data_IF_552997213265
#
_entry.id   IF_552997213265
#
_cell.length_a   1.000
_cell.length_b   1.000
_cell.length_c   1.000
_cell.angle_alpha   90.00
_cell.angle_beta   90.00
_cell.angle_gamma   90.00
#
_symmetry.space_group_name_H-M   'P 1'
#
loop_
_entity.id
_entity.type
_entity.pdbx_description
1 polymer ?
#
# COMPACT_ATOMS: atom_id res chain seq x y z
N UNK A 1 -7.71 42.43 -27.10
CA UNK A 1 -8.76 42.80 -26.00
C UNK A 1 -10.08 43.55 -27.36
N UNK A 2 -11.27 42.90 -27.39
CA UNK A 2 -12.50 43.31 -27.61
C UNK A 2 -12.87 44.35 -27.20
N UNK A 3 -13.53 45.60 -27.92
CA UNK A 3 -14.03 46.64 -27.19
C UNK A 3 -15.57 46.55 -27.10
N UNK A 4 -16.50 47.14 -26.37
CA UNK A 4 -17.48 47.27 -26.38
C UNK A 4 -18.32 47.48 -27.76
N UNK A 5 -19.13 46.42 -27.83
CA UNK A 5 -19.70 46.70 -29.32
C UNK A 5 -19.40 45.99 -30.41
N UNK A 6 -18.09 44.88 -30.21
CA UNK A 6 -17.22 43.67 -30.92
C UNK A 6 -18.32 42.89 -31.09
N UNK A 7 -18.47 42.25 -32.14
CA UNK A 7 -19.12 40.81 -32.00
C UNK A 7 -18.15 39.51 -31.54
N UNK A 8 -17.78 38.75 -30.66
CA UNK A 8 -17.00 37.79 -30.35
C UNK A 8 -17.35 36.85 -30.52
N UNK A 9 -16.79 36.23 -31.91
CA UNK A 9 -17.31 34.51 -32.54
C UNK A 9 -16.16 33.75 -32.00
N UNK A 10 -15.20 34.14 -31.29
CA UNK A 10 -14.72 33.13 -30.04
C UNK A 10 -14.23 33.67 -28.98
N UNK A 11 -14.11 32.95 -27.71
CA UNK A 11 -13.43 33.11 -26.48
C UNK A 11 -12.26 34.20 -26.46
N UNK A 12 -12.24 34.68 -25.61
CA UNK A 12 -10.65 35.96 -25.11
C UNK A 12 -10.09 34.48 -24.41
N UNK A 13 -8.52 34.85 -24.48
CA UNK A 13 -8.10 33.78 -23.93
C UNK A 13 -8.76 34.08 -22.04
N UNK A 14 -8.56 32.16 -21.43
CA UNK A 14 -8.81 32.53 -19.91
C UNK A 14 -10.24 31.99 -19.94
N UNK A 15 -10.41 32.57 -20.85
CA UNK A 15 -12.43 32.58 -20.72
C UNK A 15 -13.08 31.05 -21.34
N UNK A 16 -13.79 30.51 -21.08
CA UNK A 16 -14.58 29.47 -21.21
C UNK A 16 -16.64 29.84 -21.65
N UNK A 17 -16.46 29.35 -22.82
CA UNK A 17 -18.37 29.77 -23.18
C UNK A 17 -19.14 28.35 -23.20
N UNK A 18 -20.31 28.71 -22.05
CA UNK A 18 -20.94 27.22 -21.84
C UNK A 18 -22.27 27.87 -22.81
N UNK A 19 -22.96 26.90 -23.42
CA UNK A 19 -24.04 27.14 -23.93
C UNK A 19 -25.63 26.77 -22.86
N UNK A 20 -26.17 27.44 -23.24
CA UNK A 20 -27.58 27.32 -22.00
C UNK A 20 -28.24 26.00 -22.33
N UNK A 21 -27.55 24.77 -22.57
CA UNK A 21 -27.56 23.24 -22.83
C UNK A 21 -26.63 22.85 -22.29
N UNK A 22 -25.49 23.52 -21.77
CA UNK A 22 -24.74 22.84 -21.45
C UNK A 22 -25.30 22.07 -19.64
N UNK A 23 -24.40 21.04 -19.76
CA UNK A 23 -24.47 19.58 -18.50
C UNK A 23 -24.45 20.40 -17.65
N UNK A 24 -23.57 21.18 -17.44
CA UNK A 24 -22.65 21.85 -16.11
C UNK A 24 -23.80 22.66 -15.47
N UNK A 25 -24.79 23.35 -16.08
CA UNK A 25 -26.03 24.86 -15.77
C UNK A 25 -27.19 23.55 -15.20
N UNK A 26 -27.49 24.09 -14.10
CA UNK A 26 -28.63 23.34 -13.74
C UNK A 26 -29.55 24.37 -13.36
N UNK A 27 -30.56 24.58 -14.12
CA UNK A 27 -31.81 24.97 -13.75
C UNK A 27 -32.67 24.73 -12.49
N UNK A 28 -33.11 25.75 -12.11
CA UNK A 28 -33.57 25.30 -11.04
C UNK A 28 -35.31 25.15 -11.68
N UNK A 29 -36.15 24.11 -10.85
CA UNK A 29 -37.76 23.57 -11.40
C UNK A 29 -38.64 23.83 -11.23
N UNK A 30 -38.50 25.80 -10.90
CA UNK A 30 -39.53 26.65 -10.77
C UNK A 30 -39.46 27.27 -12.07
N UNK A 31 -40.02 26.45 -13.13
CA UNK A 31 -40.66 27.06 -14.38
C UNK A 31 -41.66 28.16 -14.24
N UNK A 32 -41.44 29.03 -14.53
CA UNK A 32 -42.60 30.43 -14.34
C UNK A 32 -42.85 30.80 -15.72
N UNK A 33 -44.23 31.34 -16.06
CA UNK A 33 -44.36 32.39 -17.08
C UNK A 33 -43.99 33.60 -16.99
N UNK A 34 -43.05 34.08 -17.73
CA UNK A 34 -42.73 35.60 -17.45
C UNK A 34 -44.27 36.12 -17.48
N UNK A 35 -43.98 37.80 -17.10
CA UNK A 35 -45.71 38.43 -16.96
C UNK A 35 -45.80 38.88 -18.02
N UNK A 36 -46.81 39.13 -18.66
CA UNK A 36 -47.46 39.20 -20.22
C UNK A 36 -47.20 40.89 -20.78
N UNK A 37 -46.45 41.56 -19.98
CA UNK A 37 -45.91 42.81 -20.11
C UNK A 37 -45.32 43.15 -21.37
N UNK A 38 -44.32 42.17 -21.79
CA UNK A 38 -43.21 42.31 -22.88
C UNK A 38 -43.28 41.25 -24.21
N UNK A 39 -44.27 40.25 -24.41
CA UNK A 39 -44.28 39.28 -25.39
C UNK A 39 -45.19 39.71 -26.76
N UNK A 40 -44.25 39.49 -27.45
CA UNK A 40 -44.97 39.91 -28.97
C UNK A 40 -45.45 37.62 -29.06
N UNK A 41 -46.36 37.89 -29.04
CA UNK A 41 -47.54 36.67 -28.99
C UNK A 41 -47.03 35.59 -29.27
N UNK A 42 -45.99 35.08 -27.76
CA UNK A 42 -46.10 34.03 -27.95
C UNK A 42 -45.41 33.03 -26.83
N UNK A 43 -45.98 32.31 -25.47
CA UNK A 43 -45.65 32.53 -24.43
C UNK A 43 -44.55 31.55 -23.91
N UNK A 44 -43.42 31.78 -23.64
CA UNK A 44 -42.21 31.75 -22.99
C UNK A 44 -41.77 31.37 -21.86
N UNK A 45 -41.77 29.71 -21.55
CA UNK A 45 -41.21 29.26 -20.49
C UNK A 45 -39.90 29.35 -20.17
N UNK A 46 -38.89 29.78 -18.98
CA UNK A 46 -37.94 30.03 -18.54
C UNK A 46 -37.55 29.68 -16.94
N UNK A 47 -36.66 29.10 -16.93
CA UNK A 47 -36.53 28.72 -15.14
C UNK A 47 -35.64 30.48 -14.90
N UNK A 48 -36.16 30.70 -13.77
CA UNK A 48 -35.80 32.39 -13.26
C UNK A 48 -34.11 32.24 -12.81
N UNK A 49 -33.43 31.22 -12.46
CA UNK A 49 -32.19 31.20 -12.28
C UNK A 49 -31.48 29.77 -12.77
N UNK A 50 -30.50 29.65 -12.97
CA UNK A 50 -29.45 28.65 -13.29
C UNK A 50 -27.97 28.61 -12.48
N UNK A 51 -27.48 27.69 -11.84
CA UNK A 51 -26.43 27.37 -11.71
C UNK A 51 -25.17 26.52 -12.60
N UNK A 52 -23.96 27.32 -12.35
CA UNK A 52 -23.55 26.50 -13.12
C UNK A 52 -22.11 26.01 -12.13
N UNK A 53 -22.72 24.74 -12.65
CA UNK A 53 -21.91 23.54 -11.38
C UNK A 53 -20.31 23.84 -11.39
N UNK A 54 -19.58 23.39 -10.76
CA UNK A 54 -18.04 23.36 -10.98
C UNK A 54 -17.85 22.40 -11.97
N UNK A 55 -17.20 23.35 -13.13
CA UNK A 55 -16.44 22.50 -14.21
C UNK A 55 -15.14 21.39 -13.47
N UNK A 56 -15.60 20.35 -13.39
CA UNK A 56 -14.66 19.30 -12.65
C UNK A 56 -12.57 19.45 -13.22
N UNK A 57 -12.43 20.53 -13.65
CA UNK A 57 -11.44 21.11 -13.92
C UNK A 57 -10.13 21.70 -12.37
N UNK A 58 -11.30 22.13 -11.85
CA UNK A 58 -10.98 22.48 -10.48
C UNK A 58 -10.83 21.91 -9.34
N UNK A 59 -11.27 20.24 -9.02
CA UNK A 59 -10.75 19.18 -8.74
C UNK A 59 -9.77 19.06 -8.77
N UNK A 60 -8.95 19.07 -7.61
CA UNK A 60 -7.30 18.51 -7.48
C UNK A 60 -7.24 16.83 -8.05
N UNK A 61 -6.71 16.82 -9.28
CA UNK A 61 -6.64 15.19 -9.69
C UNK A 61 -6.64 14.21 -8.14
N UNK A 62 -7.21 13.29 -8.14
CA UNK A 62 -6.91 12.10 -8.09
C UNK A 62 -5.43 11.83 -7.62
N UNK A 63 -4.42 11.72 -6.73
CA UNK A 63 -3.62 11.33 -6.97
C UNK A 63 -3.50 9.66 -6.62
N UNK A 64 -2.58 8.93 -7.42
CA UNK A 64 -2.60 7.35 -7.36
C UNK A 64 -1.84 6.72 -6.18
N UNK A 65 -1.99 6.25 -5.18
CA UNK A 65 -1.93 5.26 -3.84
C UNK A 65 -1.50 3.98 -4.74
N UNK A 66 0.20 3.69 -4.94
CA UNK A 66 0.28 2.26 -5.63
C UNK A 66 1.40 1.89 -3.96
N UNK A 67 0.98 0.10 -4.23
CA UNK A 67 1.49 -0.65 -3.28
C UNK A 67 3.11 -0.79 -3.94
N UNK A 68 4.01 0.15 -3.20
CA UNK A 68 5.74 0.20 -2.94
C UNK A 68 6.43 -1.21 -2.62
N UNK A 69 6.08 -1.86 -1.43
CA UNK A 69 5.92 -3.03 -1.03
C UNK A 69 5.04 -3.90 -0.41
N UNK A 70 5.40 -5.21 -0.33
CA UNK A 70 4.00 -6.10 0.25
C UNK A 70 4.84 -6.67 1.22
N UNK A 71 3.86 -6.26 2.32
CA UNK A 71 4.22 -7.17 3.62
C UNK A 71 3.79 -8.79 3.94
N UNK A 72 3.21 -9.38 2.72
CA UNK A 72 2.65 -10.66 3.00
C UNK A 72 3.86 -11.87 2.88
N UNK A 73 4.19 -12.75 3.46
CA UNK A 73 5.00 -13.30 3.76
C UNK A 73 4.32 -14.56 3.14
N UNK A 74 3.45 -15.16 4.38
CA UNK A 74 2.92 -16.82 4.34
C UNK A 74 1.41 -16.54 4.79
N UNK A 75 0.67 -17.43 4.03
CA UNK A 75 -0.91 -17.74 4.73
C UNK A 75 -1.34 -18.97 4.22
N UNK A 76 -1.55 -19.40 5.89
CA UNK A 76 -2.16 -20.97 5.50
C UNK A 76 -3.41 -21.08 5.70
N UNK A 77 -4.48 -21.15 5.19
CA UNK A 77 -6.08 -21.24 5.43
C UNK A 77 -6.59 -23.04 5.95
N UNK A 78 -5.63 -23.86 5.70
CA UNK A 78 -5.81 -24.94 5.88
C UNK A 78 -6.81 -25.72 4.78
N UNK A 79 -6.61 -25.83 3.61
CA UNK A 79 -7.34 -26.10 2.61
C UNK A 79 -6.43 -27.66 2.29
N UNK A 80 -5.46 -27.36 2.39
CA UNK A 80 -4.61 -28.59 2.45
C UNK A 80 -3.39 -28.48 3.49
N UNK A 81 -3.00 -29.91 3.42
CA UNK A 81 -1.62 -30.00 4.58
C UNK A 81 -0.35 -28.79 3.29
N UNK A 82 -0.24 -27.76 4.45
CA UNK A 82 1.62 -27.55 3.66
C UNK A 82 2.63 -28.16 4.04
N UNK A 83 3.65 -28.40 3.34
CA UNK A 83 5.14 -29.00 4.01
C UNK A 83 6.10 -28.36 4.68
N UNK A 84 5.58 -27.44 4.58
CA UNK A 84 6.80 -26.68 5.47
C UNK A 84 6.38 -26.12 7.13
N UNK A 85 4.84 -27.08 7.46
CA UNK A 85 4.69 -27.14 8.20
C UNK A 85 5.27 -28.58 9.24
N UNK A 86 6.18 -28.08 10.80
CA UNK A 86 6.84 -28.95 11.88
C UNK A 86 5.25 -29.39 12.74
N UNK A 87 4.92 -30.67 12.30
CA UNK A 87 3.94 -31.31 13.21
C UNK A 87 4.27 -32.13 14.45
N UNK A 88 4.48 -32.14 15.26
CA UNK A 88 4.52 -33.03 16.60
C UNK A 88 3.21 -32.76 17.38
N UNK A 89 3.15 -34.34 18.00
CA UNK A 89 3.12 -35.67 17.31
C UNK A 89 2.50 -35.38 16.01
N UNK A 90 2.59 -36.24 15.09
CA UNK A 90 2.22 -35.84 13.86
C UNK A 90 0.73 -36.60 13.81
N UNK A 91 0.15 -37.09 15.16
CA UNK A 91 -1.10 -38.00 15.08
C UNK A 91 -2.32 -37.37 15.60
N UNK A 92 -1.36 -35.98 15.65
CA UNK A 92 -2.41 -35.36 16.75
C UNK A 92 -2.87 -33.94 15.68
N UNK A 93 -3.20 -34.37 14.86
CA UNK A 93 -3.78 -32.99 13.80
C UNK A 93 -4.64 -34.06 13.00
N UNK A 94 -5.56 -33.44 12.51
CA UNK A 94 -6.55 -34.05 11.95
C UNK A 94 -6.95 -31.98 10.73
N UNK A 95 -7.04 -32.81 9.74
CA UNK A 95 -7.64 -31.71 8.20
C UNK A 95 -9.10 -32.07 7.58
N UNK A 96 -9.49 -33.33 8.16
CA UNK A 96 -10.76 -33.84 7.12
C UNK A 96 -11.75 -33.75 8.11
N UNK A 97 -11.78 -33.66 9.31
CA UNK A 97 -13.06 -33.03 10.08
C UNK A 97 -13.82 -31.95 9.64
N UNK A 98 -13.32 -30.65 8.72
CA UNK A 98 -13.67 -29.91 8.35
C UNK A 98 -12.99 -29.19 7.00
N UNK A 99 -13.28 -28.59 5.85
CA UNK A 99 -12.83 -27.90 5.05
C UNK A 99 -12.02 -26.03 5.56
N UNK A 100 -11.29 -26.13 5.20
CA UNK A 100 -9.95 -24.91 5.37
C UNK A 100 -9.75 -24.48 6.97
N UNK A 101 -9.60 -25.50 7.68
CA UNK A 101 -9.04 -25.85 9.28
C UNK A 101 -8.31 -26.51 9.37
N UNK A 102 -7.13 -26.41 10.38
CA UNK A 102 -6.33 -27.35 11.30
C UNK A 102 -6.85 -27.65 12.07
N UNK A 103 -7.30 -29.11 12.73
CA UNK A 103 -7.88 -29.74 14.37
C UNK A 103 -6.38 -29.86 14.76
N UNK A 104 -5.61 -29.51 16.72
CA UNK A 104 -5.06 -29.92 17.14
C UNK A 104 -5.75 -30.51 17.92
N UNK A 105 -5.38 -31.72 18.51
CA UNK A 105 -5.54 -32.25 19.60
C UNK A 105 -4.66 -32.91 20.77
N UNK A 106 -4.62 -32.87 21.86
CA UNK A 106 -3.94 -32.85 22.95
C UNK A 106 -3.14 -34.38 22.52
N UNK A 107 -2.27 -34.62 23.49
CA UNK A 107 -1.52 -35.62 23.20
C UNK A 107 -0.63 -36.06 25.07
N UNK A 108 -0.52 -36.94 24.96
CA UNK A 108 -0.95 -37.80 26.27
C UNK A 108 0.73 -37.09 27.35
N UNK A 109 1.47 -37.65 26.74
CA UNK A 109 2.90 -37.39 27.09
C UNK A 109 3.77 -36.36 27.00
N UNK A 110 3.04 -35.45 25.33
CA UNK A 110 4.26 -34.45 24.98
C UNK A 110 3.42 -33.20 24.50
N UNK A 111 3.39 -31.86 24.29
CA UNK A 111 2.90 -30.96 23.78
C UNK A 111 2.69 -31.69 22.09
N UNK A 112 0.94 -30.42 22.08
CA UNK A 112 1.03 -31.04 20.89
C UNK A 112 1.40 -29.34 20.04
N UNK A 113 2.31 -29.47 19.12
CA UNK A 113 3.47 -28.34 18.38
C UNK A 113 3.10 -28.29 16.78
N UNK A 114 2.55 -26.77 15.95
CA UNK A 114 2.63 -26.55 14.99
C UNK A 114 3.44 -25.62 14.61
N UNK A 115 4.54 -25.80 13.99
CA UNK A 115 5.63 -24.71 13.71
C UNK A 115 6.32 -24.60 12.48
N UNK A 116 6.70 -23.36 12.29
CA UNK A 116 7.80 -23.00 10.92
C UNK A 116 8.58 -22.50 10.92
N UNK A 117 9.61 -22.22 10.46
CA UNK A 117 10.69 -21.83 10.44
C UNK A 117 10.04 -20.03 10.46
N UNK A 118 11.01 -19.38 11.54
CA UNK A 118 10.76 -17.98 11.40
C UNK A 118 11.86 -17.24 10.01
N UNK A 119 11.79 -16.26 9.42
CA UNK A 119 12.10 -15.23 8.73
C UNK A 119 13.38 -14.65 9.30
N UNK A 120 14.52 -14.64 9.20
CA UNK A 120 15.31 -13.42 9.51
C UNK A 120 15.00 -12.22 9.49
N UNK A 121 14.04 -11.55 8.45
CA UNK A 121 13.65 -10.16 9.01
C UNK A 121 12.65 -9.96 10.08
N UNK A 122 12.17 -9.12 10.79
CA UNK A 122 11.17 -8.49 11.73
C UNK A 122 9.86 -9.14 11.23
N UNK A 123 8.70 -9.54 12.03
CA UNK A 123 7.64 -10.06 11.29
C UNK A 123 6.71 -10.21 12.50
N UNK A 124 5.44 -10.42 11.91
CA UNK A 124 3.81 -10.38 12.97
C UNK A 124 3.63 -11.74 12.17
N UNK A 125 3.24 -12.42 13.24
CA UNK A 125 2.18 -13.76 13.34
C UNK A 125 0.98 -13.41 13.63
N UNK A 126 -0.21 -13.87 13.02
CA UNK A 126 -1.79 -13.99 13.92
C UNK A 126 -2.15 -15.32 13.48
N UNK A 127 -3.10 -15.92 14.39
CA UNK A 127 -3.39 -17.17 14.43
C UNK A 127 -4.74 -16.80 14.68
N UNK A 128 -5.83 -17.30 14.02
CA UNK A 128 -7.18 -17.13 14.00
C UNK A 128 -7.61 -19.01 14.11
N UNK A 129 -8.47 -18.85 15.20
CA UNK A 129 -9.14 -20.74 15.66
C UNK A 129 -10.03 -20.07 17.02
N UNK A 130 -10.84 -21.62 16.96
CA UNK A 130 -11.69 -21.70 17.71
C UNK A 130 -11.04 -22.46 18.89
N UNK A 131 -11.11 -21.90 20.16
CA UNK A 131 -10.62 -22.65 21.31
C UNK A 131 -11.12 -22.37 22.83
N UNK A 132 -12.13 -22.77 23.11
CA UNK A 132 -12.57 -22.79 24.44
C UNK A 132 -12.07 -23.75 25.87
N UNK A 133 -10.95 -23.83 26.34
CA UNK A 133 -10.78 -24.65 27.50
C UNK A 133 -11.51 -24.64 28.98
N UNK A 134 -12.07 -25.50 29.17
CA UNK A 134 -13.43 -25.15 29.75
C UNK A 134 -12.46 -25.74 31.35
N UNK A 135 -11.57 -26.59 31.68
CA UNK A 135 -10.99 -26.87 32.75
C UNK A 135 -9.70 -26.37 33.22
N UNK A 136 -9.11 -26.68 34.66
CA UNK A 136 -7.83 -26.04 34.60
C UNK A 136 -6.83 -27.26 34.01
N UNK A 137 -6.03 -26.46 33.47
CA UNK A 137 -4.82 -27.07 32.31
C UNK A 137 -5.03 -27.31 31.26
N UNK A 138 -6.26 -27.20 30.87
CA UNK A 138 -5.89 -26.86 29.28
C UNK A 138 -5.98 -25.95 28.78
N UNK A 139 -4.86 -25.93 28.01
CA UNK A 139 -4.27 -24.08 27.24
C UNK A 139 -3.61 -24.83 26.17
N UNK A 140 -3.42 -23.59 25.40
CA UNK A 140 -2.64 -23.22 24.11
C UNK A 140 -3.00 -22.34 22.92
N UNK A 141 -2.45 -22.01 22.61
CA UNK A 141 -1.85 -20.56 22.12
C UNK A 141 -0.76 -20.68 21.29
N UNK A 142 -0.24 -19.56 21.31
CA UNK A 142 0.81 -18.82 20.18
C UNK A 142 2.63 -19.49 20.72
N UNK A 143 3.08 -19.57 19.94
CA UNK A 143 4.53 -20.51 20.70
C UNK A 143 5.10 -19.69 19.89
N UNK A 144 6.60 -19.41 20.48
CA UNK A 144 7.55 -18.33 19.67
C UNK A 144 9.27 -19.53 20.15
N UNK A 145 9.89 -19.77 19.43
CA UNK A 145 10.46 -21.30 19.82
C UNK A 145 11.85 -21.11 19.23
N UNK A 146 12.99 -21.19 20.14
CA UNK A 146 14.15 -21.50 20.28
C UNK A 146 14.97 -22.86 20.06
N UNK A 147 14.44 -23.53 20.97
CA UNK A 147 14.70 -25.01 21.67
C UNK A 147 13.97 -25.43 22.94
N UNK A 148 13.85 -26.52 23.07
CA UNK A 148 12.94 -26.88 24.31
C UNK A 148 12.96 -26.33 25.72
N UNK A 149 14.25 -25.84 25.75
CA UNK A 149 13.85 -25.63 27.27
C UNK A 149 14.43 -23.57 26.84
N UNK A 150 14.59 -22.92 25.63
CA UNK A 150 14.29 -21.40 25.77
C UNK A 150 12.91 -21.18 24.71
N UNK A 151 12.13 -20.88 25.29
CA UNK A 151 10.31 -20.77 24.26
C UNK A 151 9.72 -19.83 24.91
N UNK A 152 8.75 -19.11 24.17
CA UNK A 152 7.73 -18.47 25.11
C UNK A 152 6.64 -18.96 24.48
N UNK A 153 5.70 -19.81 25.76
CA UNK A 153 4.29 -19.77 25.26
C UNK A 153 3.27 -18.53 25.82
N UNK A 154 2.51 -17.89 25.12
CA UNK A 154 1.49 -17.06 24.86
C UNK A 154 0.21 -17.91 24.77
N UNK A 155 -0.52 -18.16 26.25
CA UNK A 155 -1.45 -19.51 26.00
C UNK A 155 -2.52 -18.74 26.61
N UNK A 156 -3.78 -19.02 25.88
CA UNK A 156 -5.60 -19.32 26.42
C UNK A 156 -5.43 -20.00 27.60
N UNK A 157 -6.23 -19.54 28.12
CA UNK A 157 -6.66 -21.01 29.76
C UNK A 157 -7.60 -20.74 30.26
N UNK A 158 -8.42 -21.82 30.85
CA UNK A 158 -9.18 -21.98 31.56
C UNK A 158 -9.88 -20.24 32.60
N UNK A 159 -10.98 -19.87 32.66
CA UNK A 159 -10.84 -18.72 33.40
C UNK A 159 -12.80 -18.77 33.31
N UNK A 160 -13.33 -18.75 34.90
CA UNK A 160 -14.92 -18.93 34.95
C UNK A 160 -15.38 -17.18 34.72
N UNK A 161 -14.91 -16.37 34.06
CA UNK A 161 -15.42 -15.44 33.50
C UNK A 161 -15.45 -14.74 32.12
N UNK A 162 -14.83 -15.69 31.71
CA UNK A 162 -14.76 -15.48 29.66
C UNK A 162 -15.70 -15.20 28.77
N UNK A 163 -15.23 -14.23 28.45
CA UNK A 163 -16.60 -14.09 26.86
C UNK A 163 -15.63 -15.50 25.79
N UNK A 164 -16.74 -16.40 25.24
CA UNK A 164 -16.85 -17.08 24.38
C UNK A 164 -16.92 -16.54 22.77
N UNK A 165 -16.22 -17.42 22.06
CA UNK A 165 -15.86 -17.04 20.43
C UNK A 165 -14.54 -16.98 19.90
N UNK A 166 -14.51 -16.99 18.86
CA UNK A 166 -12.73 -17.34 18.54
C UNK A 166 -12.00 -16.20 19.04
N UNK A 167 -10.90 -16.86 19.04
CA UNK A 167 -9.72 -16.44 19.30
C UNK A 167 -8.80 -16.23 18.65
N UNK A 168 -8.32 -15.06 18.43
CA UNK A 168 -7.25 -14.12 17.75
C UNK A 168 -6.27 -14.30 18.18
N UNK A 169 -4.64 -14.34 17.98
CA UNK A 169 -3.63 -14.26 18.69
C UNK A 169 -2.97 -13.91 17.76
N UNK A 170 -1.70 -12.74 18.55
CA UNK A 170 -0.87 -11.82 17.39
C UNK A 170 0.85 -11.73 18.35
N UNK A 171 1.37 -11.97 17.54
CA UNK A 171 3.17 -11.77 17.95
C UNK A 171 3.57 -11.00 17.32
N UNK A 172 4.20 -9.77 17.48
CA UNK A 172 4.89 -8.93 16.55
C UNK A 172 6.71 -8.74 17.22
N UNK A 173 7.49 -8.94 16.04
CA UNK A 173 9.19 -9.20 16.52
C UNK A 173 9.73 -7.57 15.87
N UNK A 174 10.76 -7.11 16.59
CA UNK A 174 11.45 -6.30 16.76
C UNK A 174 12.80 -6.84 17.27
N UNK A 175 13.31 -7.11 16.10
CA UNK A 175 14.80 -8.35 16.82
C UNK A 175 14.24 -9.28 17.39
N UNK A 176 15.17 -9.16 18.62
CA UNK A 176 14.70 -10.91 19.60
C UNK A 176 13.44 -10.25 20.16
N UNK A 177 13.08 -9.08 20.31
CA UNK A 177 12.09 -8.29 21.75
C UNK A 177 10.51 -8.68 20.77
N UNK A 178 10.04 -9.71 21.59
CA UNK A 178 8.23 -9.62 20.90
C UNK A 178 7.48 -9.12 21.68
N UNK A 179 6.11 -8.44 21.27
CA UNK A 179 5.13 -8.05 21.35
C UNK A 179 4.09 -8.42 21.11
N UNK A 180 3.28 -8.89 22.45
CA UNK A 180 1.88 -10.48 22.53
C UNK A 180 0.34 -9.33 22.24
N UNK A 181 -0.59 -9.93 21.83
CA UNK A 181 -1.93 -9.20 21.63
C UNK A 181 -2.66 -10.39 21.86
N UNK A 182 -3.90 -10.04 21.69
CA UNK A 182 -5.27 -10.79 22.24
C UNK A 182 -6.22 -9.85 21.22
N UNK A 183 -6.67 -10.51 20.56
CA UNK A 183 -8.00 -9.92 20.12
C UNK A 183 -10.04 -10.68 21.02
N UNK A 184 -10.31 -9.68 21.79
CA UNK A 184 -11.45 -10.49 22.37
C UNK A 184 -12.92 -9.70 21.55
N UNK A 185 -12.78 -8.57 20.61
CA UNK A 185 -13.67 -7.78 20.01
C UNK A 185 -13.43 -7.18 18.75
N UNK A 186 -12.78 -6.09 18.28
CA UNK A 186 -12.71 -5.31 17.03
C UNK A 186 -11.36 -5.59 16.15
N UNK A 187 -10.45 -4.80 17.63
CA UNK A 187 -9.29 -4.42 17.81
C UNK A 187 -8.21 -4.89 19.00
N UNK A 188 -6.89 -5.68 18.24
CA UNK A 188 -5.81 -6.47 19.23
C UNK A 188 -5.42 -5.31 20.47
N UNK A 189 -5.63 -5.92 21.55
CA UNK A 189 -4.90 -4.97 22.62
C UNK A 189 -3.82 -5.77 23.14
N UNK A 190 -2.97 -4.84 23.80
CA UNK A 190 -1.38 -5.65 23.74
C UNK A 190 -1.66 -6.06 25.18
N UNK A 191 -1.40 -7.26 25.32
CA UNK A 191 -1.05 -8.19 26.51
C UNK A 191 0.20 -8.07 27.21
N UNK A 192 1.30 -8.10 26.53
CA UNK A 192 2.51 -8.34 27.24
C UNK A 192 3.93 -8.60 26.32
N UNK A 193 5.33 -8.94 26.88
CA UNK A 193 6.23 -8.93 25.88
C UNK A 193 7.61 -9.57 26.45
N UNK A 194 8.16 -10.18 25.82
CA UNK A 194 9.32 -11.24 26.47
C UNK A 194 10.27 -10.84 25.45
N UNK A 195 11.67 -11.54 25.55
CA UNK A 195 13.06 -11.47 24.11
C UNK A 195 13.28 -13.00 24.73
N UNK A 196 13.57 -13.31 22.98
CA UNK A 196 14.04 -14.61 22.20
C UNK A 196 14.58 -14.31 20.43
N UNK A 197 15.72 -14.96 20.73
CA UNK A 197 16.27 -15.34 19.31
C UNK A 197 15.19 -16.37 18.63
N UNK A 198 14.37 -16.41 18.60
CA UNK A 198 13.33 -17.37 18.09
C UNK A 198 13.97 -17.92 16.64
N UNK A 199 13.41 -19.39 16.45
CA UNK A 199 14.25 -19.90 14.84
C UNK A 199 12.79 -20.53 14.09
N UNK A 200 11.80 -20.56 15.22
CA UNK A 200 10.52 -21.36 14.90
C UNK A 200 9.32 -20.13 15.48
N UNK A 201 8.33 -20.13 14.92
CA UNK A 201 7.20 -19.34 15.14
C UNK A 201 5.95 -20.80 15.10
N UNK A 202 4.32 -20.66 15.63
CA UNK A 202 3.42 -21.33 15.52
C UNK A 202 2.45 -21.34 16.58
N UNK A 203 2.15 -22.60 17.03
CA UNK A 203 0.91 -22.71 17.69
C UNK A 203 1.23 -24.35 18.67
N UNK A 204 1.09 -24.08 20.10
CA UNK A 204 1.05 -25.29 21.17
C UNK A 204 0.24 -25.46 21.65
N UNK A 205 -0.38 -26.69 21.83
CA UNK A 205 -1.42 -27.43 22.91
C UNK A 205 -0.89 -28.16 24.04
N UNK A 206 -0.69 -27.65 25.42
CA UNK A 206 -0.23 -29.01 25.95
C UNK A 206 -0.69 -29.99 26.12
N UNK A 207 0.05 -30.25 26.84
CA UNK A 207 -0.46 -32.26 26.82
C UNK A 207 -1.27 -32.52 27.31
N UNK A 208 -2.22 -33.68 27.90
CA UNK A 208 -3.16 -33.74 28.72
C UNK A 208 -3.75 -35.37 28.57
N UNK A 209 -4.76 -35.56 29.29
CA UNK A 209 -5.76 -36.63 29.11
C UNK A 209 -6.97 -36.44 29.47
N UNK A 210 -7.83 -35.71 29.90
CA UNK A 210 -8.93 -34.62 31.02
C UNK A 210 -9.82 -34.86 29.52
N UNK A 211 -10.65 -35.82 29.79
CA UNK A 211 -12.25 -35.86 29.07
C UNK A 211 -12.87 -34.52 28.29
N UNK A 212 -12.32 -34.04 29.71
CA UNK A 212 -12.40 -32.40 29.39
C UNK A 212 -12.12 -31.30 28.01
N UNK A 213 -10.97 -31.48 28.23
CA UNK A 213 -9.99 -30.99 27.29
C UNK A 213 -10.56 -31.27 25.66
N UNK A 214 -10.30 -29.61 25.37
CA UNK A 214 -10.58 -28.96 23.59
C UNK A 214 -9.93 -29.07 22.90
N UNK A 215 -10.07 -29.55 21.89
CA UNK A 215 -9.08 -29.03 20.79
C UNK A 215 -8.80 -28.05 20.52
N UNK A 216 -7.72 -27.69 19.71
CA UNK A 216 -7.57 -26.31 19.15
C UNK A 216 -7.58 -26.61 17.57
N UNK A 217 -9.18 -25.52 17.12
CA UNK A 217 -9.17 -25.50 15.62
C UNK A 217 -9.12 -24.60 15.01
N UNK A 218 -7.62 -24.42 14.36
CA UNK A 218 -7.06 -23.54 13.49
C UNK A 218 -7.80 -23.05 12.49
N UNK A 219 -8.02 -21.76 12.39
CA UNK A 219 -9.03 -21.40 10.82
C UNK A 219 -7.82 -20.57 9.63
N UNK A 220 -6.70 -20.18 10.33
CA UNK A 220 -5.95 -19.04 9.95
C UNK A 220 -5.04 -19.12 10.42
N UNK A 221 -3.44 -18.96 9.73
CA UNK A 221 -2.55 -18.35 10.37
C UNK A 221 -1.88 -17.82 8.98
N UNK A 222 -1.76 -16.31 9.85
CA UNK A 222 -0.90 -15.26 9.01
C UNK A 222 0.41 -14.70 9.16
N UNK A 223 1.25 -14.77 8.57
CA UNK A 223 2.84 -14.17 8.72
C UNK A 223 2.96 -12.99 7.68
N UNK A 224 3.23 -11.58 8.54
CA UNK A 224 3.81 -10.54 7.88
C UNK A 224 4.94 -10.22 7.98
N UNK A 225 5.70 -8.52 7.32
CA UNK A 225 6.73 -8.28 7.84
C UNK A 225 6.31 -7.32 9.09
N UNK A 226 5.18 -7.11 9.51
CA UNK A 226 4.84 -6.28 10.74
C UNK A 226 3.38 -6.08 11.05
N UNK A 227 2.99 -5.49 11.58
CA UNK A 227 1.65 -4.98 11.84
C UNK A 227 0.59 -3.72 11.43
N UNK A 228 1.63 -3.08 11.12
CA UNK A 228 1.80 -1.77 10.72
C UNK A 228 1.32 -1.75 8.94
N UNK A 229 0.31 -0.79 8.41
CA UNK A 229 0.39 -0.36 7.63
C UNK A 229 1.01 1.19 7.43
N UNK A 230 2.44 1.13 6.28
CA UNK A 230 2.96 1.90 6.17
C UNK A 230 2.42 3.22 4.61
N UNK A 231 1.95 4.15 4.89
CA UNK A 231 2.02 5.40 3.69
C UNK A 231 3.14 5.93 3.51
N UNK A 232 3.48 6.52 2.88
CA UNK A 232 4.88 7.63 2.51
C UNK A 232 4.71 8.51 1.42
N UNK A 233 5.34 9.39 0.88
CA UNK A 233 5.42 10.42 0.62
C UNK A 233 3.67 11.23 0.68
N UNK A 234 3.14 11.03 1.65
CA UNK A 234 2.02 11.94 1.88
C UNK A 234 2.20 13.47 2.09
N UNK A 235 0.75 14.29 1.59
CA UNK A 235 1.31 15.70 1.50
C UNK A 235 0.92 15.80 3.52
N UNK A 236 1.76 16.74 3.64
CA UNK A 236 1.63 17.39 5.19
C UNK A 236 0.39 18.05 5.44
N UNK A 237 -0.20 17.96 6.38
CA UNK A 237 -1.50 17.98 7.00
C UNK A 237 -2.61 17.53 6.40
N UNK A 238 -2.84 16.47 5.36
CA UNK A 238 -3.84 15.72 5.00
C UNK A 238 -3.95 14.06 6.00
N UNK A 239 -5.32 14.20 6.00
CA UNK A 239 -6.06 12.84 7.11
C UNK A 239 -6.32 11.99 6.17
N UNK A 240 -5.89 10.91 6.94
CA UNK A 240 -5.67 9.49 6.10
C UNK A 240 -7.00 9.08 7.16
N UNK A 241 -7.70 8.08 6.44
CA UNK A 241 -9.03 7.62 6.75
C UNK A 241 -8.96 5.87 6.64
N UNK A 242 -9.05 5.37 7.08
CA UNK A 242 -8.84 3.65 7.18
C UNK A 242 -10.47 3.26 6.91
N UNK A 243 -10.76 2.71 6.07
CA UNK A 243 -12.45 1.97 6.47
C UNK A 243 -12.17 0.41 6.11
N UNK A 244 -13.68 0.00 6.65
CA UNK A 244 -13.55 -1.63 6.39
C UNK A 244 -14.74 -1.38 4.65
N UNK A 245 -14.85 -2.80 4.18
CA UNK A 245 -15.41 -3.26 3.20
C UNK A 245 -16.84 -2.27 3.03
N UNK A 246 -17.70 -2.43 4.32
CA UNK A 246 -19.11 -1.91 4.73
C UNK A 246 -18.67 0.00 5.11
N UNK A 247 -17.87 0.46 4.41
CA UNK A 247 -17.36 1.95 4.82
C UNK A 247 -17.36 2.69 5.97
N UNK A 248 -17.56 2.10 7.14
CA UNK A 248 -17.20 2.26 8.65
C UNK A 248 -15.95 2.42 8.61
N UNK A 249 -15.22 3.58 9.48
CA UNK A 249 -14.65 3.82 9.77
C UNK A 249 -13.60 3.32 11.04
N UNK A 250 -12.59 2.83 10.73
CA UNK A 250 -11.57 1.64 11.68
C UNK A 250 -10.76 2.99 11.98
N UNK A 251 -9.66 3.77 11.56
CA UNK A 251 -9.14 5.11 12.13
C UNK A 251 -8.91 5.98 11.22
N UNK A 252 -8.42 7.32 12.18
CA UNK A 252 -8.69 8.40 11.59
C UNK A 252 -7.17 9.32 11.98
N UNK A 253 -6.04 9.37 10.66
CA UNK A 253 -4.73 9.91 11.28
C UNK A 253 -4.54 11.01 10.77
N UNK A 254 -4.03 12.34 10.85
CA UNK A 254 -3.47 13.25 10.51
C UNK A 254 -2.33 13.30 10.34
N UNK A 255 -1.42 13.66 9.42
CA UNK A 255 0.03 14.06 9.03
C UNK A 255 0.18 15.05 9.43
N UNK A 256 1.58 15.03 10.13
CA UNK A 256 2.28 15.91 10.58
C UNK A 256 2.90 16.69 9.97
N UNK A 257 2.96 18.40 10.04
CA UNK A 257 3.44 19.38 9.32
C UNK A 257 4.56 19.08 9.03
N UNK A 258 5.79 17.92 9.20
CA UNK A 258 7.35 17.94 9.23
C UNK A 258 6.90 16.46 8.85
N UNK A 259 5.71 15.35 8.58
CA UNK A 259 6.08 14.51 8.24
C UNK A 259 5.55 14.17 6.91
N UNK A 260 6.50 13.29 5.93
CA UNK A 260 5.96 12.82 4.56
C UNK A 260 5.14 11.15 4.45
N UNK A 261 4.82 10.68 5.55
CA UNK A 261 4.25 9.22 6.03
C UNK A 261 4.26 9.18 7.39
N UNK A 262 3.07 8.22 7.50
CA UNK A 262 2.34 7.39 8.73
C UNK A 262 2.57 6.14 8.40
N UNK A 263 2.39 5.87 10.04
CA UNK A 263 2.33 4.04 10.06
C UNK A 263 0.73 3.99 10.64
N UNK A 264 -0.08 3.10 10.44
CA UNK A 264 -1.64 2.72 10.46
C UNK A 264 -1.38 1.41 11.08
N UNK A 265 -1.65 1.24 12.66
CA UNK A 265 -2.10 -0.16 12.70
C UNK A 265 -3.19 -0.67 12.27
N UNK A 266 -2.94 -1.85 11.55
CA UNK A 266 -4.29 -2.67 10.97
C UNK A 266 -4.74 -3.72 11.84
N UNK A 267 -6.59 -4.10 11.89
CA UNK A 267 -7.05 -4.17 12.85
C UNK A 267 -6.86 -5.98 12.56
N UNK A 268 -6.27 -6.30 11.75
CA UNK A 268 -5.77 -7.69 11.40
C UNK A 268 -4.77 -7.84 10.53
N UNK A 269 -3.91 -8.75 10.72
CA UNK A 269 -2.49 -8.91 9.29
C UNK A 269 -3.14 -8.84 8.35
N UNK A 270 -4.05 -9.75 7.94
CA UNK A 270 -4.81 -9.30 6.74
C UNK A 270 -6.44 -8.78 6.73
N UNK A 271 -6.30 -7.65 6.06
CA UNK A 271 -7.68 -6.85 6.48
C UNK A 271 -7.60 -5.83 4.68
N UNK A 272 -8.98 -6.60 4.61
CA UNK A 272 -9.66 -6.04 3.10
C UNK A 272 -10.53 -4.48 3.48
N UNK A 273 -10.20 -3.26 3.00
CA UNK A 273 -10.71 -2.40 2.89
C UNK A 273 -10.36 -1.18 2.00
N UNK A 274 -10.40 0.04 2.62
CA UNK A 274 -10.31 1.69 2.39
C UNK A 274 -9.60 2.33 2.71
N UNK A 275 -8.59 2.96 2.11
CA UNK A 275 -7.94 3.63 2.38
C UNK A 275 -8.28 5.59 1.93
N UNK A 276 -9.09 6.34 2.73
CA UNK A 276 -9.17 7.76 1.68
C UNK A 276 -7.89 8.33 2.21
N UNK A 277 -7.88 9.32 1.63
CA UNK A 277 -6.44 10.70 1.88
C UNK A 277 -7.23 11.71 1.44
N UNK A 278 -7.42 12.81 2.26
CA UNK A 278 -8.68 14.06 2.35
C UNK A 278 -6.98 15.39 2.74
N UNK A 279 -6.80 16.06 2.04
CA UNK A 279 -6.25 17.44 2.03
C UNK A 279 -6.39 18.31 3.37
N UNK A 280 -5.52 19.20 3.63
CA UNK A 280 -6.17 20.34 4.54
C UNK A 280 -7.49 20.97 4.17
N UNK A 281 -8.01 20.68 3.06
CA UNK A 281 -9.54 21.58 3.02
C UNK A 281 -10.70 20.58 2.76
N UNK A 282 -10.22 19.11 3.55
CA UNK A 282 -10.96 17.94 3.51
C UNK A 282 -11.37 17.70 2.06
N UNK A 283 -11.07 17.69 1.04
CA UNK A 283 -11.30 16.96 0.04
C UNK A 283 -10.21 15.95 -0.70
N UNK A 284 -11.37 14.72 -1.24
CA UNK A 284 -10.34 13.97 -1.80
C UNK A 284 -9.44 13.97 -2.29
N UNK A 285 -8.16 13.39 -2.19
CA UNK A 285 -7.01 13.71 -3.34
C UNK A 285 -6.65 11.96 -3.21
N UNK A 286 -7.01 10.82 -2.89
CA UNK A 286 -6.59 10.11 -3.29
C UNK A 286 -7.09 8.67 -2.46
N UNK A 287 -7.90 7.32 -3.06
CA UNK A 287 -8.21 6.39 -2.75
C UNK A 287 -7.67 5.05 -3.01
N UNK A 288 -7.62 4.09 -2.29
CA UNK A 288 -7.16 2.74 -2.12
C UNK A 288 -7.82 1.70 -1.68
N UNK A 289 -8.74 0.71 -2.52
CA UNK A 289 -9.60 -0.33 -2.14
C UNK A 289 -8.67 -1.45 -2.60
N UNK A 290 -8.19 -2.12 -1.49
CA UNK A 290 -7.62 -3.26 -1.63
C UNK A 290 -7.49 -4.13 -0.48
N UNK A 291 -6.64 -5.53 -0.33
CA UNK A 291 -6.18 -6.56 0.77
C UNK A 291 -4.96 -5.82 1.57
N UNK A 292 -5.63 -4.56 2.42
CA UNK A 292 -3.67 -5.08 3.03
C UNK A 292 -3.13 -5.63 3.67
N UNK A 293 -1.98 -5.86 3.81
CA UNK A 293 -1.20 -7.11 4.56
C UNK A 293 -0.38 -5.65 5.89
N UNK A 294 0.12 -6.34 6.67
CA UNK A 294 1.06 -5.56 7.90
C UNK A 294 2.41 -5.72 7.42
N UNK A 295 2.92 -4.45 7.59
CA UNK A 295 4.10 -4.34 6.34
C UNK A 295 3.92 -3.85 5.39
N UNK A 296 2.74 -3.74 4.98
CA UNK A 296 2.31 -3.12 3.27
C UNK A 296 3.17 -1.73 3.04
N UNK A 297 3.88 -1.44 2.10
CA UNK A 297 4.50 0.07 2.12
C UNK A 297 3.50 0.86 0.69
N UNK A 298 2.53 1.69 1.05
CA UNK A 298 1.88 2.47 0.10
C UNK A 298 2.57 3.58 0.00
N UNK A 299 2.74 4.44 -1.62
CA UNK A 299 3.11 5.60 -1.86
C UNK A 299 1.99 6.34 -2.66
N UNK A 300 1.62 8.09 -2.14
CA UNK A 300 0.99 8.76 -3.22
C UNK A 300 1.96 9.13 -4.71
N UNK A 301 1.33 9.20 -5.50
CA UNK A 301 2.39 9.48 -6.65
C UNK A 301 1.86 7.89 -7.94
N UNK A 302 2.96 8.24 -8.90
CA UNK A 302 2.67 7.37 -10.27
C UNK A 302 3.78 6.50 -9.68
N UNK A 303 3.39 5.37 -9.76
CA UNK A 303 4.32 3.82 -9.67
C UNK A 303 4.89 4.08 -11.24
N UNK A 304 5.53 4.84 -11.48
CA UNK A 304 6.92 5.19 -12.97
C UNK A 304 7.74 4.35 -12.59
N UNK A 305 8.55 3.35 -12.65
CA UNK A 305 9.83 3.09 -12.56
C UNK A 305 10.96 3.42 -13.45
N UNK A 306 12.10 3.66 -13.51
CA UNK A 306 13.23 3.70 -14.19
C UNK A 306 13.90 2.07 -14.09
N UNK A 307 14.10 1.26 -15.08
CA UNK A 307 14.54 0.40 -14.85
C UNK A 307 16.20 0.21 -15.94
N UNK A 308 17.36 -0.23 -15.65
CA UNK A 308 18.29 -0.82 -16.28
C UNK A 308 18.86 -2.15 -16.48
N UNK A 309 19.29 -3.11 -17.14
CA UNK A 309 18.90 -4.13 -17.10
C UNK A 309 18.05 -5.23 -16.45
N UNK A 310 16.94 -4.74 -16.45
CA UNK A 310 15.40 -4.99 -16.06
C UNK A 310 15.35 -4.90 -14.61
N UNK A 311 16.44 -3.99 -14.09
CA UNK A 311 16.43 -3.56 -12.34
C UNK A 311 15.87 -2.15 -12.28
N UNK A 312 15.28 -1.82 -11.21
CA UNK A 312 14.71 -0.65 -10.56
C UNK A 312 15.68 0.49 -10.49
N UNK A 313 15.94 1.57 -11.14
CA UNK A 313 16.80 2.16 -10.25
C UNK A 313 16.45 2.92 -8.67
N UNK A 314 17.83 2.67 -7.80
CA UNK A 314 17.73 3.03 -6.88
C UNK A 314 17.73 4.76 -6.73
N UNK A 315 16.33 4.90 -5.79
CA UNK A 315 16.61 6.58 -5.58
C UNK A 315 17.50 7.57 -4.81
N UNK A 316 18.15 6.08 -3.75
CA UNK A 316 19.25 6.45 -3.01
C UNK A 316 20.49 6.31 -3.23
N UNK A 317 20.97 5.01 -3.83
CA UNK A 317 22.25 4.58 -3.76
C UNK A 317 22.83 4.72 -5.76
N UNK A 318 24.01 5.31 -6.08
CA UNK A 318 24.03 5.81 -6.91
C UNK A 318 23.68 4.60 -8.07
N UNK A 319 23.70 4.68 -8.89
CA UNK A 319 23.50 3.53 -9.79
C UNK A 319 24.93 3.24 -10.71
N UNK A 320 25.63 2.28 -10.97
CA UNK A 320 26.89 1.78 -11.39
C UNK A 320 26.48 2.14 -13.09
N UNK A 321 26.75 3.11 -13.97
CA UNK A 321 26.27 3.01 -15.24
C UNK A 321 27.57 2.10 -15.87
N UNK A 322 28.42 1.47 -15.96
CA UNK A 322 29.82 1.04 -16.25
C UNK A 322 30.78 1.03 -16.28
N UNK A 323 32.02 0.77 -17.13
CA UNK A 323 33.64 1.76 -17.04
C UNK A 323 33.39 2.11 -18.77
N UNK A 324 34.06 3.34 -18.51
CA UNK A 324 34.13 4.21 -19.71
C UNK A 324 35.16 4.01 -20.65
N UNK A 325 35.56 3.13 -21.07
CA UNK A 325 36.68 2.36 -21.96
C UNK A 325 36.68 2.97 -23.32
N UNK A 326 36.03 4.07 -24.07
CA UNK A 326 36.09 4.21 -25.45
C UNK A 326 35.61 6.01 -25.08
N UNK A 327 35.88 6.34 -24.36
CA UNK A 327 35.35 7.70 -23.22
C UNK A 327 34.26 8.72 -23.62
N UNK A 328 33.53 7.37 -24.66
CA UNK A 328 31.64 7.82 -24.60
C UNK A 328 31.26 6.41 -24.40
N UNK A 329 29.62 6.40 -23.85
CA UNK A 329 29.14 5.11 -23.17
C UNK A 329 27.68 5.19 -23.44
N UNK A 330 26.99 4.74 -24.71
CA UNK A 330 25.12 4.06 -24.51
C UNK A 330 24.24 3.37 -23.70
N UNK A 331 23.43 4.00 -23.37
CA UNK A 331 23.19 3.02 -21.56
C UNK A 331 21.46 2.94 -22.30
N UNK A 332 20.70 1.95 -22.59
CA UNK A 332 19.25 1.44 -22.48
C UNK A 332 18.77 1.60 -21.48
N UNK A 333 17.78 2.05 -21.32
CA UNK A 333 17.07 2.21 -20.20
C UNK A 333 15.42 2.00 -20.77
N UNK A 334 14.65 1.51 -19.35
CA UNK A 334 12.81 1.37 -19.80
C UNK A 334 12.70 2.12 -18.99
N UNK A 335 11.78 3.19 -19.36
CA UNK A 335 10.57 3.92 -18.22
C UNK A 335 9.39 2.84 -18.49
N UNK A 336 8.84 2.52 -17.11
CA UNK A 336 7.25 1.50 -16.94
C UNK A 336 6.51 2.63 -16.14
N UNK A 337 4.98 2.14 -16.76
CA UNK A 337 4.25 2.53 -16.28
C UNK A 337 3.40 1.65 -15.24
N UNK A 338 4.11 1.31 -14.14
CA UNK A 338 2.85 0.49 -13.75
C UNK A 338 1.40 0.65 -12.92
N UNK A 339 0.98 1.70 -13.18
CA UNK A 339 -0.38 2.35 -13.45
C UNK A 339 -1.22 1.59 -13.93
N UNK A 340 -2.43 1.29 -13.37
CA UNK A 340 -3.97 0.88 -13.88
C UNK A 340 -4.34 2.19 -15.35
N UNK A 341 -3.82 3.70 -15.13
CA UNK A 341 -4.14 4.75 -15.78
C UNK A 341 -2.94 4.75 -16.91
N UNK A 342 -3.34 5.81 -18.25
CA UNK A 342 -2.15 5.80 -18.53
C UNK A 342 -1.47 7.12 -18.29
N UNK A 343 -0.13 7.46 -18.22
CA UNK A 343 0.37 8.84 -17.36
C UNK A 343 0.70 9.31 -19.06
N UNK A 344 0.18 10.98 -18.93
CA UNK A 344 0.83 11.91 -19.75
C UNK A 344 1.66 12.77 -19.85
N UNK A 345 2.32 13.39 -20.61
CA UNK A 345 3.38 14.62 -20.84
C UNK A 345 4.42 14.14 -20.10
N UNK A 346 4.59 12.73 -19.94
CA UNK A 346 6.06 12.30 -19.40
C UNK A 346 7.43 13.33 -19.90
N UNK A 347 8.05 13.68 -18.92
CA UNK A 347 8.81 14.41 -18.85
C UNK A 347 10.44 13.49 -18.46
N UNK A 348 11.38 13.40 -18.68
CA UNK A 348 12.74 12.64 -18.37
C UNK A 348 14.01 13.34 -18.87
N UNK A 349 14.56 13.70 -17.80
CA UNK A 349 15.48 14.40 -18.11
C UNK A 349 16.71 14.58 -16.81
N UNK A 350 18.18 15.09 -17.34
CA UNK A 350 19.48 14.94 -16.45
C UNK A 350 20.00 16.16 -15.31
N UNK A 351 19.48 15.44 -14.60
CA UNK A 351 19.68 16.46 -13.37
C UNK A 351 21.19 16.76 -12.88
N UNK A 352 21.79 17.89 -11.86
CA UNK A 352 22.68 17.65 -11.56
C UNK A 352 22.45 16.83 -9.92
N UNK A 353 23.81 15.82 -9.60
CA UNK A 353 23.69 15.48 -8.53
C UNK A 353 24.56 16.34 -7.45
N UNK A 354 24.46 16.92 -6.77
CA UNK A 354 25.00 17.81 -5.69
C UNK A 354 25.65 18.55 -6.11
N UNK A 355 27.16 18.53 -5.94
CA UNK A 355 28.27 19.81 -6.85
C UNK A 355 28.85 18.97 -7.73
N UNK A 356 28.43 17.96 -8.09
CA UNK A 356 29.07 17.19 -8.75
C UNK A 356 28.89 17.59 -10.96
N UNK A 357 29.95 17.61 -11.91
CA UNK A 357 29.81 18.57 -13.41
C UNK A 357 29.42 17.24 -13.72
N UNK A 358 28.81 15.86 -13.64
CA UNK A 358 28.89 14.61 -14.36
C UNK A 358 27.43 14.83 -15.46
N UNK A 359 26.72 15.34 -14.87
CA UNK A 359 25.37 15.96 -15.44
C UNK A 359 25.66 16.59 -16.96
N UNK A 360 26.85 17.30 -17.05
CA UNK A 360 27.10 18.17 -18.17
C UNK A 360 27.52 16.88 -19.62
N UNK A 361 27.78 16.18 -18.77
CA UNK A 361 28.58 14.90 -20.06
C UNK A 361 27.53 14.10 -20.25
N UNK A 362 25.71 13.92 -19.78
CA UNK A 362 24.98 12.87 -20.09
C UNK A 362 23.87 13.90 -21.18
N UNK A 363 23.31 12.95 -22.29
CA UNK A 363 22.20 13.65 -22.36
C UNK A 363 21.35 12.00 -22.72
N UNK A 364 20.09 12.44 -23.36
CA UNK A 364 19.04 11.46 -23.40
C UNK A 364 18.19 11.55 -24.91
N UNK A 365 18.13 10.37 -25.12
CA UNK A 365 17.08 10.13 -26.26
C UNK A 365 15.95 9.08 -26.43
N UNK A 366 15.05 9.30 -27.27
CA UNK A 366 13.99 8.15 -27.22
C UNK A 366 14.18 7.31 -28.70
N UNK A 367 15.28 7.48 -29.58
CA UNK A 367 15.16 7.11 -31.01
C UNK A 367 17.19 7.11 -31.14
N UNK A 368 17.55 6.94 -29.73
CA UNK A 368 18.96 6.53 -30.29
C UNK A 368 19.68 7.18 -31.27
N UNK A 369 19.60 8.76 -31.26
CA UNK A 369 19.90 9.49 -32.57
C UNK A 369 20.06 11.16 -32.41
N UNK A 370 18.77 11.60 -32.04
CA UNK A 370 18.35 12.81 -31.21
C UNK A 370 18.58 12.94 -29.50
N UNK A 371 19.89 13.49 -29.34
CA UNK A 371 20.15 13.99 -27.89
C UNK A 371 20.23 15.29 -27.30
N UNK A 372 19.15 15.43 -26.08
CA UNK A 372 19.12 16.45 -25.12
C UNK A 372 18.78 16.30 -23.90
N UNK A 373 19.05 17.68 -23.40
CA UNK A 373 18.99 17.05 -21.82
C UNK A 373 17.77 16.53 -21.14
N UNK A 374 16.35 16.64 -21.28
CA UNK A 374 14.86 16.49 -21.43
C UNK A 374 14.38 15.93 -23.19
N UNK A 375 13.53 14.96 -22.65
CA UNK A 375 12.60 14.31 -23.44
C UNK A 375 11.35 13.92 -22.99
N UNK A 376 10.54 13.89 -23.99
CA UNK A 376 8.73 13.91 -23.48
C UNK A 376 8.32 12.60 -24.45
N UNK A 377 7.77 11.83 -23.47
CA UNK A 377 6.90 11.23 -23.94
C UNK A 377 5.46 11.36 -23.62
N UNK A 378 4.52 11.45 -24.78
CA UNK A 378 3.32 12.53 -24.51
C UNK A 378 2.67 11.34 -23.87
N UNK A 379 2.10 10.10 -24.15
CA UNK A 379 1.74 9.27 -23.47
C UNK A 379 2.06 7.76 -23.13
N UNK A 380 2.55 7.95 -21.77
CA UNK A 380 3.08 6.38 -21.60
C UNK A 380 1.03 5.50 -20.96
N UNK A 381 0.93 4.45 -21.96
CA UNK A 381 -0.57 3.52 -21.76
C UNK A 381 0.11 2.99 -20.13
N UNK A 382 -1.65 2.89 -20.06
CA UNK A 382 -1.24 1.81 -18.30
C UNK A 382 -0.87 0.27 -18.53
N UNK A 383 0.26 -0.41 -17.82
CA UNK A 383 0.97 -1.64 -17.88
C UNK A 383 1.80 -1.95 -18.85
N UNK A 384 2.28 -0.29 -19.34
CA UNK A 384 3.03 -0.28 -20.72
C UNK A 384 4.26 0.25 -20.19
N UNK A 385 5.53 0.25 -21.38
CA UNK A 385 6.85 0.13 -21.07
C UNK A 385 7.37 1.51 -22.12
N UNK A 386 7.69 2.23 -22.29
CA UNK A 386 9.10 2.94 -23.40
C UNK A 386 10.15 2.63 -22.93
N UNK A 387 11.14 2.02 -24.15
CA UNK A 387 12.88 2.48 -24.16
C UNK A 387 12.57 4.19 -24.49
N UNK A 388 15.02 4.34 -23.68
CA UNK A 388 15.19 5.59 -24.16
C UNK A 388 16.60 5.54 -23.80
N UNK A 389 17.44 6.00 -24.67
CA UNK A 389 18.77 5.91 -24.25
C UNK A 389 19.42 7.28 -23.18
N UNK A 390 20.71 6.78 -23.01
CA UNK A 390 21.83 7.71 -21.84
C UNK A 390 22.87 7.59 -22.70
N UNK A 391 22.99 8.87 -23.21
CA UNK A 391 24.69 8.76 -23.64
C UNK A 391 25.31 9.89 -22.70
N UNK A 392 26.57 8.95 -22.29
CA UNK A 392 27.97 9.85 -21.66
C UNK A 392 28.86 9.85 -22.34
N UNK A 393 29.32 11.14 -22.32
CA UNK A 393 30.57 11.87 -23.11
C UNK A 393 31.57 12.16 -22.30
N UNK A 394 33.13 11.48 -21.28
CA UNK A 394 33.56 11.92 -20.57
C UNK A 394 34.66 12.37 -21.60
N UNK A 395 34.52 13.73 -20.89
CA UNK A 395 35.57 14.95 -21.46
C UNK A 395 37.22 14.07 -21.24
N UNK A 396 38.55 14.60 -21.78
CA UNK A 396 39.14 13.31 -21.89
C UNK A 396 40.23 14.45 -20.98
N UNK A 397 40.12 16.18 -21.22
CA UNK A 397 40.59 16.75 -20.62
C UNK A 397 40.32 16.88 -18.60
N UNK A 398 39.03 15.89 -18.31
CA UNK A 398 38.80 15.77 -17.01
C UNK A 398 39.65 14.60 -16.10
N UNK A 399 40.73 15.18 -15.68
CA UNK A 399 41.50 14.50 -14.78
C UNK A 399 41.22 13.35 -13.33
N UNK A 400 39.89 13.79 -13.27
CA UNK A 400 39.23 13.05 -11.90
C UNK A 400 38.84 11.70 -11.96
N UNK A 401 39.58 10.92 -10.82
CA UNK A 401 39.17 9.53 -10.83
C UNK A 401 37.89 9.27 -10.20
N UNK A 402 36.93 9.73 -9.47
CA UNK A 402 35.77 10.24 -9.41
C UNK A 402 34.82 9.23 -10.29
N UNK A 403 33.89 8.37 -9.80
CA UNK A 403 32.44 8.17 -10.91
C UNK A 403 32.12 9.28 -11.40
N UNK A 404 31.46 9.18 -12.54
CA UNK A 404 30.41 10.03 -12.72
C UNK A 404 29.07 10.16 -12.58
N UNK A 405 28.45 11.67 -11.83
CA UNK A 405 27.38 11.07 -11.06
C UNK A 405 26.58 12.34 -11.66
N UNK A 406 24.86 11.99 -11.72
CA UNK A 406 23.94 12.75 -12.02
C UNK A 406 22.80 12.18 -11.81
N UNK A 407 21.60 13.11 -11.86
CA UNK A 407 20.30 12.58 -11.74
C UNK A 407 19.34 12.27 -12.81
N UNK A 408 18.29 11.17 -12.57
CA UNK A 408 17.49 10.78 -13.80
C UNK A 408 15.91 11.71 -13.25
N UNK A 409 15.83 13.00 -13.55
CA UNK A 409 14.58 13.41 -13.16
C UNK A 409 13.80 12.80 -13.48
N UNK A 410 12.36 11.96 -12.92
CA UNK A 410 10.84 12.31 -13.90
C UNK A 410 10.21 13.23 -13.52
N UNK A 411 9.29 14.00 -14.73
CA UNK A 411 8.10 14.47 -13.79
C UNK A 411 6.93 14.02 -14.79
N UNK A 412 5.76 14.33 -14.62
CA UNK A 412 4.55 13.95 -15.25
C UNK A 412 3.24 14.29 -15.52
N UNK A 413 2.16 15.11 -15.58
CA UNK A 413 0.52 15.32 -15.18
C UNK A 413 -0.32 14.13 -13.98
#
# INVERSE_FOLDING_TARGET
MAKIGDVLKKPEPGWKRYDNTNPLIQYDENWSNYPEETEYKGSSAGALTGELLPDGSDANPLVSLYKKESGKIFIDEFNSMNPDWLLTPSGSFDIAARKGFLRMEHAIDADTMLLIAKPEEDIAIQVIADYEPDVDGDRGGLLIYQNKDNKVEFLESYSANRLKGNKEWMAVSQGDQWDFYSKTDSLFDYIDSDKIAANKIGVILKKGIDAAYKPIDIDKIIITRGNQLHLRQLFPNSKVILKNTAGSIISVHLVDSLNTGIDIPLPSLEFDGVIEILNDKEELIAEKKATFYGGDVYNIGSPIKLLMDSNELNETDPTHLGQMVEGQRIIKMIVQNDNVTPVHNLKISIEQYMEKVGYTWANISLDNSTWSNEITIDTLEAQSNSEFWIKVLKDWDYVGFEPIYFNIRLQHE
#
